data_IF_362921369203
#
_entry.id   IF_362921369203
#
_cell.length_a   1.000
_cell.length_b   1.000
_cell.length_c   1.000
_cell.angle_alpha   90.00
_cell.angle_beta   90.00
_cell.angle_gamma   90.00
#
_symmetry.space_group_name_H-M   'P 1'
#
loop_
_entity.id
_entity.type
_entity.pdbx_description
1 polymer ?
#
# COMPACT_ATOMS: atom_id res chain seq x y z
N UNK A 1 5.64 15.71 32.10
CA UNK A 1 4.54 15.88 31.30
C UNK A 1 2.97 16.03 32.02
N UNK A 2 1.87 16.70 32.04
CA UNK A 2 1.11 16.32 33.01
C UNK A 2 0.22 14.93 32.82
N UNK A 3 -0.36 14.52 33.88
CA UNK A 3 -1.37 13.52 33.82
C UNK A 3 -2.73 13.40 32.54
N UNK A 4 -3.11 14.68 32.81
CA UNK A 4 -4.21 15.19 31.82
C UNK A 4 -3.88 15.11 30.48
N UNK A 5 -2.26 15.23 29.93
CA UNK A 5 -2.04 15.34 28.84
C UNK A 5 -1.80 13.83 28.36
N UNK A 6 -1.18 13.04 29.05
CA UNK A 6 -0.90 11.26 28.94
C UNK A 6 -2.30 10.62 28.86
N UNK A 7 -3.30 11.17 29.67
CA UNK A 7 -4.73 10.75 29.44
C UNK A 7 -5.28 10.87 28.15
N UNK A 8 -5.26 12.17 27.92
CA UNK A 8 -5.96 12.70 26.78
C UNK A 8 -5.45 12.01 25.19
N UNK A 9 -3.69 11.88 24.88
CA UNK A 9 -3.32 11.07 24.14
C UNK A 9 -3.82 10.02 24.38
N UNK A 10 -3.96 8.81 25.32
CA UNK A 10 -3.92 7.50 25.52
C UNK A 10 -5.74 7.47 24.72
N UNK A 11 -6.28 7.91 25.39
CA UNK A 11 -8.10 8.17 25.05
C UNK A 11 -7.89 8.22 23.07
N UNK A 12 -7.17 9.26 22.49
CA UNK A 12 -7.74 9.20 21.10
C UNK A 12 -7.18 8.44 20.53
N UNK A 13 -5.29 8.08 21.16
CA UNK A 13 -4.77 6.76 20.48
C UNK A 13 -6.27 5.10 20.65
N UNK A 14 -6.82 5.07 21.18
CA UNK A 14 -8.29 4.19 22.10
C UNK A 14 -9.65 4.45 20.38
N UNK A 15 -9.76 5.43 20.48
CA UNK A 15 -10.66 5.98 19.72
C UNK A 15 -10.46 5.87 18.39
N UNK A 16 -9.20 5.95 18.23
CA UNK A 16 -8.71 5.91 16.25
C UNK A 16 -8.64 3.97 16.23
N UNK A 17 -8.02 3.12 17.61
CA UNK A 17 -8.27 1.98 17.27
C UNK A 17 -9.69 1.65 16.96
N UNK A 18 -11.11 2.09 17.61
CA UNK A 18 -12.44 1.50 17.63
C UNK A 18 -12.74 2.15 16.77
N UNK A 19 -12.29 3.19 15.53
CA UNK A 19 -13.09 3.35 14.67
C UNK A 19 -13.61 1.95 13.35
N UNK A 20 -14.45 1.99 12.98
CA UNK A 20 -14.84 0.57 12.16
C UNK A 20 -14.36 0.87 10.89
N UNK A 21 -13.62 -0.33 10.51
CA UNK A 21 -13.01 -0.12 9.45
C UNK A 21 -14.22 -1.23 7.57
N UNK A 22 -14.10 -0.63 6.90
CA UNK A 22 -14.21 -1.06 5.40
C UNK A 22 -16.58 -1.34 5.23
N UNK A 23 -16.23 0.15 4.30
CA UNK A 23 -17.11 0.49 3.22
C UNK A 23 -17.19 -0.40 2.34
N UNK A 24 -17.33 -1.03 1.59
CA UNK A 24 -17.22 -1.97 0.73
C UNK A 24 -17.85 -1.62 -0.62
N UNK A 25 -17.18 -0.17 -1.27
CA UNK A 25 -18.16 -0.18 -2.85
C UNK A 25 -17.26 -0.78 -3.45
N UNK A 26 -17.51 -1.39 -4.60
CA UNK A 26 -17.20 -2.20 -5.80
C UNK A 26 -16.31 -1.15 -6.63
N UNK A 27 -16.22 0.18 -6.14
CA UNK A 27 -15.44 1.26 -6.88
C UNK A 27 -13.85 1.34 -6.95
N UNK A 28 -13.53 0.68 -5.79
CA UNK A 28 -11.82 1.39 -5.90
C UNK A 28 -11.24 -0.02 -6.91
N UNK A 29 -9.42 0.66 -6.32
CA UNK A 29 -8.68 -0.38 -7.24
C UNK A 29 -8.19 -1.77 -6.91
N UNK A 30 -8.46 -3.02 -7.56
CA UNK A 30 -8.36 -3.98 -7.16
C UNK A 30 -6.87 -4.40 -6.17
N UNK A 31 -6.69 -5.37 -5.62
CA UNK A 31 -5.53 -6.05 -5.49
C UNK A 31 -4.19 -6.68 -6.39
N UNK A 32 -3.54 -6.47 -6.54
CA UNK A 32 -2.75 -7.14 -7.63
C UNK A 32 -1.44 -7.95 -6.68
N UNK A 33 -1.43 -9.17 -7.59
CA UNK A 33 -0.25 -9.89 -7.87
C UNK A 33 0.70 -9.82 -9.10
N UNK A 34 2.39 -9.31 -8.58
CA UNK A 34 3.45 -8.97 -9.63
C UNK A 34 4.55 -9.73 -9.35
N UNK A 35 4.92 -10.42 -10.33
CA UNK A 35 6.50 -11.35 -10.41
C UNK A 35 7.05 -10.87 -11.44
N UNK A 36 7.84 -10.77 -11.35
CA UNK A 36 9.51 -10.86 -11.94
C UNK A 36 9.50 -11.77 -12.47
N UNK A 37 10.82 -12.33 -13.15
CA UNK A 37 11.14 -13.61 -13.78
C UNK A 37 12.28 -13.16 -14.31
N UNK A 38 12.94 -14.20 -13.39
CA UNK A 38 14.78 -14.20 -14.01
C UNK A 38 15.36 -15.18 -14.26
N UNK A 39 16.18 -15.39 -14.94
CA UNK A 39 16.85 -16.82 -15.41
C UNK A 39 16.29 -17.80 -16.83
N UNK A 40 15.19 -17.13 -17.34
CA UNK A 40 14.51 -17.55 -18.65
C UNK A 40 14.13 -16.46 -19.71
N UNK A 41 15.61 -15.04 -19.93
CA UNK A 41 15.38 -14.86 -20.87
C UNK A 41 15.32 -15.29 -21.73
N UNK A 42 14.58 -14.65 -23.17
CA UNK A 42 14.91 -14.99 -24.64
C UNK A 42 14.05 -16.12 -24.54
N UNK A 43 13.27 -16.74 -23.93
CA UNK A 43 12.23 -17.79 -24.03
C UNK A 43 11.14 -17.20 -24.24
N UNK A 44 10.18 -18.60 -25.35
CA UNK A 44 8.76 -17.58 -25.30
C UNK A 44 8.17 -19.10 -23.98
N UNK A 45 7.58 -18.63 -23.26
CA UNK A 45 6.60 -19.25 -21.68
C UNK A 45 5.38 -18.37 -21.59
N UNK A 46 4.36 -19.18 -20.55
CA UNK A 46 3.04 -18.46 -20.60
C UNK A 46 3.32 -18.82 -19.18
N UNK A 47 2.62 -17.84 -18.08
CA UNK A 47 2.38 -17.62 -16.78
C UNK A 47 1.15 -18.10 -16.41
N UNK A 48 0.37 -19.06 -15.52
CA UNK A 48 -0.48 -18.49 -14.74
C UNK A 48 -0.37 -18.71 -13.26
N UNK A 49 -1.55 -18.49 -12.44
CA UNK A 49 -1.27 -18.41 -11.06
C UNK A 49 -2.52 -19.33 -11.05
N UNK A 50 -2.12 -20.53 -10.07
CA UNK A 50 -3.06 -22.03 -9.97
C UNK A 50 -4.03 -21.26 -8.78
N UNK A 51 -4.72 -21.40 -8.72
CA UNK A 51 -5.73 -21.04 -7.26
C UNK A 51 -5.79 -22.06 -6.57
N UNK A 52 -6.34 -21.62 -5.10
CA UNK A 52 -6.96 -22.83 -4.11
C UNK A 52 -8.00 -22.71 -4.87
N UNK A 53 -8.49 -21.39 -5.13
CA UNK A 53 -10.29 -21.45 -4.68
C UNK A 53 -10.69 -21.70 -6.26
N UNK A 54 -11.86 -22.06 -6.73
CA UNK A 54 -12.38 -22.35 -8.00
C UNK A 54 -12.74 -21.42 -8.66
N UNK A 55 -12.82 -19.89 -7.67
CA UNK A 55 -12.90 -18.45 -8.44
C UNK A 55 -12.49 -17.82 -7.82
N UNK A 56 -11.99 -16.38 -8.10
CA UNK A 56 -11.53 -15.12 -7.53
C UNK A 56 -12.20 -13.56 -8.96
N UNK A 57 -13.24 -13.29 -8.45
CA UNK A 57 -13.63 -12.16 -9.13
C UNK A 57 -14.65 -12.68 -10.56
N UNK A 58 -14.13 -12.00 -11.92
CA UNK A 58 -14.63 -12.81 -12.72
C UNK A 58 -13.89 -14.20 -13.28
N UNK A 59 -12.87 -14.45 -12.56
CA UNK A 59 -12.41 -15.91 -12.76
C UNK A 59 -12.71 -16.86 -12.38
N UNK A 60 -12.77 -18.03 -12.87
CA UNK A 60 -13.21 -19.28 -12.66
C UNK A 60 -13.23 -20.61 -13.05
N UNK A 61 -12.98 -21.34 -12.90
CA UNK A 61 -13.22 -22.43 -13.33
C UNK A 61 -13.89 -22.74 -13.83
N UNK A 62 -13.82 -23.58 -15.32
CA UNK A 62 -14.72 -24.00 -16.28
C UNK A 62 -14.14 -25.22 -16.42
N UNK A 63 -14.91 -25.75 -17.30
CA UNK A 63 -14.72 -26.99 -17.70
C UNK A 63 -15.89 -26.96 -19.35
N UNK A 64 -16.25 -25.79 -19.73
CA UNK A 64 -17.06 -25.03 -20.81
C UNK A 64 -15.59 -25.14 -22.16
N UNK A 65 -16.11 -25.68 -23.25
CA UNK A 65 -15.11 -25.76 -24.48
C UNK A 65 -14.78 -23.78 -24.56
N UNK A 66 -13.93 -23.68 -25.32
CA UNK A 66 -12.53 -22.65 -25.44
C UNK A 66 -13.38 -21.39 -26.28
N UNK A 67 -14.08 -20.87 -25.37
CA UNK A 67 -14.67 -19.22 -26.20
C UNK A 67 -13.19 -18.66 -27.59
N UNK A 68 -13.34 -18.90 -28.23
CA UNK A 68 -12.09 -18.51 -29.39
C UNK A 68 -12.32 -17.17 -29.64
N UNK A 69 -12.92 -16.56 -28.54
CA UNK A 69 -13.27 -14.94 -28.89
C UNK A 69 -12.78 -14.61 -27.56
N UNK A 70 -12.27 -15.00 -26.31
CA UNK A 70 -11.95 -14.40 -25.32
C UNK A 70 -11.21 -14.00 -25.34
N UNK A 71 -10.60 -12.81 -25.11
CA UNK A 71 -10.04 -11.43 -25.16
C UNK A 71 -8.55 -12.25 -24.65
N UNK A 72 -7.65 -13.31 -23.47
CA UNK A 72 -6.68 -13.75 -23.23
C UNK A 72 -6.21 -14.76 -24.15
N UNK A 73 -7.21 -14.56 -24.89
CA UNK A 73 -6.43 -15.66 -26.69
C UNK A 73 -6.32 -15.28 -27.60
N UNK A 74 -6.72 -13.73 -27.94
CA UNK A 74 -7.12 -12.49 -28.77
C UNK A 74 -5.88 -12.26 -29.42
N UNK A 75 -4.85 -11.94 -28.41
CA UNK A 75 -3.28 -11.67 -28.90
C UNK A 75 -2.85 -12.00 -29.67
N UNK A 76 -2.59 -14.03 -29.29
CA UNK A 76 -1.66 -14.78 -30.46
C UNK A 76 -2.84 -15.82 -30.54
N UNK A 77 -3.57 -15.68 -31.63
CA UNK A 77 -4.87 -16.97 -31.49
C UNK A 77 -4.44 -18.35 -31.40
N UNK A 78 -3.67 -18.94 -31.94
CA UNK A 78 -3.04 -20.15 -32.36
C UNK A 78 -2.54 -20.51 -30.40
N UNK A 79 -0.92 -19.80 -30.63
CA UNK A 79 -0.37 -20.75 -29.92
C UNK A 79 -0.91 -20.54 -27.96
N UNK A 80 -1.59 -19.05 -27.49
CA UNK A 80 -2.65 -18.85 -26.74
C UNK A 80 -3.55 -19.72 -26.42
N UNK A 81 -4.69 -20.06 -27.69
CA UNK A 81 -5.77 -21.40 -27.28
C UNK A 81 -4.84 -22.46 -26.97
N UNK A 82 -3.43 -23.04 -27.76
CA UNK A 82 -2.43 -24.56 -27.08
C UNK A 82 -1.81 -23.97 -25.64
N UNK A 83 -1.58 -22.60 -25.01
CA UNK A 83 -1.14 -22.72 -24.15
C UNK A 83 -2.42 -22.63 -23.05
N UNK A 84 -3.52 -22.09 -23.14
CA UNK A 84 -4.49 -22.32 -22.40
C UNK A 84 -4.99 -23.60 -22.25
N UNK A 85 -5.07 -24.79 -23.17
CA UNK A 85 -5.38 -26.03 -23.44
C UNK A 85 -4.09 -26.92 -22.55
N UNK A 86 -2.90 -26.34 -22.47
CA UNK A 86 -2.20 -26.98 -21.59
C UNK A 86 -2.20 -26.71 -20.11
N UNK A 87 -2.76 -25.19 -19.87
CA UNK A 87 -3.35 -25.13 -18.36
C UNK A 87 -4.11 -25.81 -18.24
N UNK A 88 -4.92 -26.14 -18.52
CA UNK A 88 -6.45 -26.79 -18.10
C UNK A 88 -6.02 -28.12 -18.11
N UNK A 89 -5.46 -29.18 -18.69
CA UNK A 89 -5.01 -30.17 -18.63
C UNK A 89 -3.94 -30.68 -17.79
N UNK A 90 -3.39 -29.60 -16.92
CA UNK A 90 -2.49 -29.61 -16.03
C UNK A 90 -3.11 -30.06 -14.72
N UNK A 91 -2.85 -31.11 -14.10
CA UNK A 91 -3.37 -31.65 -12.55
C UNK A 91 -2.52 -31.00 -11.47
N UNK A 92 -2.71 -30.09 -11.03
CA UNK A 92 -1.89 -29.89 -10.07
C UNK A 92 -2.04 -30.76 -8.68
N UNK A 93 -0.45 -30.86 -7.65
CA UNK A 93 -0.16 -32.27 -7.17
C UNK A 93 -1.12 -31.93 -5.94
N UNK A 94 -1.28 -30.57 -5.48
CA UNK A 94 -2.16 -30.07 -4.56
C UNK A 94 -3.42 -29.73 -4.48
N UNK A 95 -4.35 -29.96 -5.73
CA UNK A 95 -5.36 -29.80 -6.30
C UNK A 95 -5.92 -28.48 -6.31
N UNK A 96 -4.52 -27.27 -6.78
CA UNK A 96 -4.74 -25.88 -6.64
C UNK A 96 -5.47 -26.14 -8.54
N UNK A 97 -6.37 -24.98 -9.12
CA UNK A 97 -6.88 -24.86 -10.41
C UNK A 97 -7.03 -23.70 -11.28
N UNK A 98 -6.41 -24.04 -12.22
CA UNK A 98 -6.09 -22.88 -13.35
C UNK A 98 -7.65 -22.50 -13.70
N UNK A 99 -7.79 -21.54 -13.24
CA UNK A 99 -9.11 -20.38 -13.02
C UNK A 99 -9.09 -19.46 -14.67
N UNK A 100 -8.66 -19.84 -15.48
CA UNK A 100 -8.91 -18.99 -16.87
C UNK A 100 -8.25 -17.95 -16.87
N UNK A 101 -7.11 -17.51 -16.29
CA UNK A 101 -6.22 -16.55 -16.29
C UNK A 101 -4.88 -16.87 -16.39
N UNK A 102 -4.56 -16.25 -17.62
CA UNK A 102 -2.75 -16.52 -18.08
C UNK A 102 -2.09 -15.24 -18.73
N UNK A 103 -0.73 -15.40 -18.65
CA UNK A 103 -0.22 -14.24 -19.50
C UNK A 103 0.95 -15.31 -20.29
N UNK A 104 1.48 -14.42 -21.58
CA UNK A 104 2.29 -14.75 -22.15
C UNK A 104 3.68 -13.85 -21.71
N UNK A 105 4.64 -14.55 -21.46
CA UNK A 105 6.05 -13.56 -21.54
C UNK A 105 6.19 -12.44 -22.33
N UNK A 106 6.58 -11.24 -21.52
CA UNK A 106 6.80 -10.35 -22.52
C UNK A 106 8.18 -9.68 -22.33
N UNK A 107 8.77 -8.05 -22.99
CA UNK A 107 10.15 -7.97 -22.84
C UNK A 107 10.73 -7.38 -21.38
N UNK A 108 10.00 -7.33 -20.66
CA UNK A 108 10.33 -7.00 -19.34
C UNK A 108 10.75 -8.47 -18.10
N UNK A 109 9.73 -9.17 -18.80
CA UNK A 109 9.67 -10.54 -18.43
C UNK A 109 9.22 -10.44 -16.57
N UNK A 110 7.91 -9.97 -17.08
CA UNK A 110 6.77 -9.56 -15.76
C UNK A 110 5.44 -10.15 -15.99
N UNK A 111 5.04 -10.75 -14.67
CA UNK A 111 3.44 -11.30 -14.85
C UNK A 111 2.63 -10.54 -13.58
N UNK A 112 1.76 -9.61 -14.70
CA UNK A 112 1.23 -9.10 -13.54
C UNK A 112 -0.43 -9.21 -13.49
N UNK A 113 -1.17 -9.45 -12.35
CA UNK A 113 -2.77 -9.93 -12.45
C UNK A 113 -2.92 -8.91 -11.04
N UNK A 114 -3.41 -7.90 -12.15
CA UNK A 114 -4.44 -6.37 -11.45
C UNK A 114 -5.92 -6.48 -11.10
N UNK A 115 -6.26 -7.48 -11.31
CA UNK A 115 -8.21 -7.72 -11.00
C UNK A 115 -8.18 -8.74 -10.55
N UNK A 116 -8.29 -8.92 -9.20
CA UNK A 116 -9.14 -10.09 -8.71
C UNK A 116 -8.05 -11.00 -8.57
N UNK A 117 -6.42 -11.28 -8.08
CA UNK A 117 -5.86 -12.19 -8.15
C UNK A 117 -6.13 -13.35 -7.47
N UNK A 118 -5.93 -14.36 -7.03
CA UNK A 118 -6.15 -15.45 -5.99
C UNK A 118 -5.34 -15.48 -4.80
N UNK A 119 -5.86 -15.11 -3.66
CA UNK A 119 -5.22 -15.08 -2.26
C UNK A 119 -4.00 -16.35 -2.09
N UNK A 120 -4.65 -17.41 -2.17
CA UNK A 120 -3.42 -18.53 -2.23
C UNK A 120 -3.24 -18.78 -3.26
N UNK A 121 -1.60 -19.08 -3.93
CA UNK A 121 -1.94 -19.80 -5.56
C UNK A 121 -0.16 -20.60 -5.46
N UNK A 122 -0.09 -20.47 -6.82
CA UNK A 122 1.20 -21.12 -7.06
C UNK A 122 1.33 -20.90 -8.25
N UNK A 123 2.55 -20.42 -9.11
CA UNK A 123 3.08 -19.75 -10.17
C UNK A 123 3.24 -21.26 -10.80
N UNK A 124 2.35 -21.17 -11.87
CA UNK A 124 2.59 -21.86 -12.66
C UNK A 124 3.31 -21.61 -14.25
N UNK A 125 3.99 -22.08 -14.87
CA UNK A 125 5.11 -21.73 -15.78
C UNK A 125 5.04 -22.84 -17.07
N UNK A 126 4.30 -22.46 -18.08
CA UNK A 126 4.50 -23.51 -19.69
C UNK A 126 5.30 -23.16 -20.34
N UNK A 127 6.25 -23.67 -20.86
CA UNK A 127 7.27 -23.74 -22.15
C UNK A 127 7.09 -24.33 -23.36
N UNK A 128 6.02 -23.64 -24.24
CA UNK A 128 5.38 -24.65 -25.52
C UNK A 128 6.00 -25.36 -26.20
N UNK A 129 7.60 -24.88 -26.20
CA UNK A 129 8.67 -25.47 -27.45
C UNK A 129 9.28 -26.68 -26.58
N UNK A 130 9.36 -27.22 -25.32
CA UNK A 130 9.60 -28.16 -24.77
C UNK A 130 7.97 -29.28 -24.08
N UNK A 131 6.97 -28.42 -24.09
CA UNK A 131 5.93 -29.19 -23.23
C UNK A 131 6.36 -29.23 -22.43
N UNK A 132 6.58 -28.13 -21.33
CA UNK A 132 6.96 -28.92 -19.95
C UNK A 132 6.64 -27.56 -19.36
N UNK A 133 5.96 -27.93 -18.22
CA UNK A 133 5.81 -26.56 -16.81
C UNK A 133 6.42 -26.88 -15.59
N UNK A 134 6.53 -25.48 -14.62
CA UNK A 134 7.37 -25.39 -13.86
C UNK A 134 6.49 -24.73 -13.07
N UNK A 135 6.10 -25.41 -11.53
CA UNK A 135 5.38 -25.17 -10.62
C UNK A 135 6.10 -24.54 -9.57
N UNK A 136 5.83 -23.30 -8.39
CA UNK A 136 6.48 -22.93 -7.59
C UNK A 136 6.32 -24.01 -6.48
N UNK A 137 6.54 -23.92 -5.00
CA UNK A 137 5.62 -24.22 -3.75
C UNK A 137 4.64 -22.95 -4.02
N UNK A 138 3.47 -23.31 -2.58
CA UNK A 138 2.09 -22.09 -2.33
C UNK A 138 2.51 -21.40 -2.02
N UNK A 139 2.02 -20.25 -2.22
CA UNK A 139 2.43 -18.80 -2.38
C UNK A 139 0.90 -18.01 -1.93
N UNK A 140 1.04 -16.82 -0.99
CA UNK A 140 0.07 -16.06 -0.33
C UNK A 140 0.26 -14.45 -0.55
N UNK A 141 -0.93 -13.86 -1.22
CA UNK A 141 -1.30 -12.78 -1.59
C UNK A 141 -0.52 -11.75 -0.06
N UNK A 142 0.56 -11.19 0.13
CA UNK A 142 0.94 -10.90 1.50
C UNK A 142 0.37 -9.31 1.85
N UNK A 143 0.25 -8.59 0.60
CA UNK A 143 -0.29 -6.97 0.53
C UNK A 143 -1.33 -6.94 -0.67
N UNK A 144 -1.81 -5.51 -0.45
CA UNK A 144 -2.79 -5.09 -1.42
C UNK A 144 -1.99 -5.32 -2.66
N UNK A 145 -1.09 -4.69 -2.80
CA UNK A 145 0.35 -5.16 -4.20
C UNK A 145 1.10 -5.99 -3.48
N UNK A 146 0.97 -7.51 -4.03
CA UNK A 146 2.11 -8.18 -4.20
C UNK A 146 2.80 -8.78 -4.95
N UNK A 147 4.58 -8.39 -4.62
CA UNK A 147 5.48 -8.32 -5.72
C UNK A 147 6.17 -9.67 -5.25
N UNK A 148 6.49 -10.09 -6.28
CA UNK A 148 7.42 -11.28 -6.39
C UNK A 148 8.41 -11.19 -7.16
N UNK A 149 9.41 -11.85 -6.86
CA UNK A 149 10.68 -12.15 -7.67
C UNK A 149 10.93 -13.91 -8.13
N UNK A 150 10.62 -14.39 -9.02
CA UNK A 150 10.74 -15.53 -9.48
C UNK A 150 12.08 -16.00 -10.21
N UNK A 151 13.05 -16.73 -9.41
CA UNK A 151 14.26 -17.01 -10.05
C UNK A 151 14.29 -18.52 -10.60
N UNK A 152 14.21 -18.61 -11.62
CA UNK A 152 14.58 -20.34 -12.37
C UNK A 152 16.54 -20.35 -12.69
N UNK A 153 16.33 -21.03 -11.31
CA UNK A 153 17.87 -21.70 -11.44
C UNK A 153 18.17 -23.39 -12.02
N UNK A 154 19.55 -23.52 -12.53
CA UNK A 154 19.82 -24.67 -12.75
C UNK A 154 19.18 -25.80 -13.23
N UNK A 155 19.00 -25.55 -14.63
CA UNK A 155 17.59 -26.82 -15.65
C UNK A 155 16.17 -27.22 -15.23
N UNK A 156 15.74 -25.72 -14.77
CA UNK A 156 14.39 -25.60 -14.28
C UNK A 156 13.96 -26.26 -13.07
N UNK A 157 14.90 -26.28 -12.01
CA UNK A 157 14.30 -27.28 -10.96
C UNK A 157 14.05 -26.22 -9.72
N UNK A 158 15.15 -25.57 -9.18
CA UNK A 158 14.95 -24.22 -8.40
C UNK A 158 14.46 -23.27 -8.47
N UNK A 159 13.29 -23.04 -7.64
CA UNK A 159 12.62 -21.50 -7.90
C UNK A 159 12.72 -21.12 -6.50
N UNK A 160 12.64 -20.08 -6.67
CA UNK A 160 13.08 -18.78 -5.66
C UNK A 160 11.93 -17.74 -5.35
N UNK A 161 11.04 -17.68 -4.38
CA UNK A 161 10.08 -16.48 -4.80
C UNK A 161 10.50 -15.45 -3.45
N UNK A 162 11.13 -14.75 -3.70
CA UNK A 162 11.22 -13.26 -2.57
C UNK A 162 10.37 -12.18 -2.96
N UNK A 163 9.64 -11.79 -1.53
CA UNK A 163 8.89 -10.47 -1.10
C UNK A 163 9.76 -9.70 -2.25
N UNK A 164 9.25 -8.87 -2.88
CA UNK A 164 9.85 -7.42 -3.66
C UNK A 164 9.17 -6.51 -2.90
N UNK A 165 9.39 -6.20 -1.84
CA UNK A 165 8.62 -4.73 -0.86
C UNK A 165 10.28 -3.67 -0.72
N UNK A 166 9.91 -2.51 -1.29
CA UNK A 166 10.82 -1.78 -1.00
C UNK A 166 10.65 -0.72 0.47
N UNK A 167 11.01 -1.60 1.42
CA UNK A 167 10.72 -0.68 2.95
C UNK A 167 11.93 0.38 2.72
N UNK A 168 12.57 0.52 1.91
CA UNK A 168 13.57 1.58 2.33
C UNK A 168 12.98 2.98 1.13
N UNK A 169 12.18 2.92 0.42
CA UNK A 169 11.47 4.17 -0.37
C UNK A 169 10.52 4.18 0.67
N UNK A 170 9.54 3.48 1.07
CA UNK A 170 8.63 4.21 2.46
C UNK A 170 9.17 4.48 3.31
N UNK A 171 10.33 4.68 4.11
CA UNK A 171 11.38 5.02 4.99
C UNK A 171 11.18 6.48 4.75
N UNK A 172 11.88 6.95 3.59
CA UNK A 172 12.51 8.01 3.01
C UNK A 172 11.38 9.01 2.73
N UNK A 173 10.13 8.30 2.02
CA UNK A 173 8.68 9.38 2.13
C UNK A 173 8.40 9.57 3.62
N UNK A 174 8.23 8.65 4.44
CA UNK A 174 7.82 9.14 5.68
C UNK A 174 8.63 9.98 6.54
N UNK A 175 10.72 9.52 6.12
CA UNK A 175 11.12 10.90 7.06
C UNK A 175 10.87 12.21 6.25
N UNK A 176 11.07 12.57 5.03
CA UNK A 176 10.61 13.25 4.26
C UNK A 176 9.46 14.30 4.77
N UNK A 177 7.92 13.52 4.24
CA UNK A 177 6.78 14.16 5.51
C UNK A 177 6.86 14.72 6.60
N UNK A 178 7.53 14.09 7.67
CA UNK A 178 7.47 14.19 9.11
C UNK A 178 8.23 15.63 8.76
N UNK A 179 9.94 15.92 8.36
CA UNK A 179 10.31 16.77 8.19
C UNK A 179 9.59 18.02 7.53
N UNK A 180 9.13 17.76 6.43
CA UNK A 180 8.57 19.28 5.96
C UNK A 180 7.46 19.36 7.00
N UNK A 181 6.68 18.70 7.51
CA UNK A 181 5.58 19.18 8.37
C UNK A 181 5.94 19.89 9.76
N UNK A 182 7.09 19.16 9.98
CA UNK A 182 8.31 19.86 11.23
C UNK A 182 8.27 21.26 10.33
N UNK A 183 8.82 21.51 9.69
CA UNK A 183 9.29 23.16 9.17
C UNK A 183 7.98 23.85 9.12
N UNK A 184 7.07 23.29 8.35
CA UNK A 184 5.82 24.00 8.19
C UNK A 184 5.39 24.78 9.41
N UNK A 185 5.17 23.85 10.75
CA UNK A 185 4.80 23.81 11.95
C UNK A 185 5.87 25.21 12.93
N UNK A 186 6.92 24.47 12.87
CA UNK A 186 8.05 26.11 13.01
C UNK A 186 7.54 27.31 12.59
N UNK A 187 7.38 27.76 10.88
CA UNK A 187 7.51 28.49 10.08
C UNK A 187 6.01 29.45 10.90
N UNK A 188 5.23 28.76 10.72
CA UNK A 188 3.50 29.28 11.51
C UNK A 188 4.29 29.46 12.99
N UNK A 189 4.30 28.86 13.74
CA UNK A 189 4.84 29.00 14.98
C UNK A 189 5.29 30.51 15.32
N UNK A 190 6.47 30.72 14.40
CA UNK A 190 6.62 31.94 14.27
C UNK A 190 6.13 33.27 13.72
N UNK A 191 5.36 33.15 13.14
CA UNK A 191 4.53 33.92 12.12
C UNK A 191 3.46 33.93 13.35
N UNK A 192 3.16 33.13 14.48
CA UNK A 192 2.29 33.66 15.57
C UNK A 192 2.88 33.84 16.90
N UNK A 193 3.95 34.50 16.62
CA UNK A 193 4.59 34.76 17.34
C UNK A 193 5.54 34.08 18.64
N UNK A 194 5.27 32.55 18.61
CA UNK A 194 5.01 31.88 19.15
C UNK A 194 6.78 31.06 19.43
N UNK A 195 7.81 32.42 19.98
CA UNK A 195 9.36 31.84 19.56
C UNK A 195 10.21 31.50 20.76
N UNK A 196 9.37 31.35 21.77
CA UNK A 196 10.12 30.88 23.09
C UNK A 196 10.52 29.28 22.77
N UNK A 197 11.43 29.00 23.72
CA UNK A 197 12.39 27.58 23.21
C UNK A 197 11.27 26.79 24.01
N UNK A 198 10.83 27.07 24.51
CA UNK A 198 10.41 25.43 25.38
C UNK A 198 8.67 25.78 24.36
N UNK A 199 8.38 26.27 23.87
CA UNK A 199 7.02 26.53 23.23
C UNK A 199 7.09 25.77 21.82
N UNK A 200 8.81 25.92 21.40
CA UNK A 200 8.99 25.50 19.79
C UNK A 200 9.00 24.23 20.40
N UNK A 201 10.11 23.71 21.30
CA UNK A 201 10.41 21.90 21.79
C UNK A 201 8.93 21.39 21.65
N UNK A 202 7.75 22.23 22.66
CA UNK A 202 6.88 21.42 22.85
C UNK A 202 5.98 20.70 21.17
N UNK A 203 5.72 21.93 20.68
CA UNK A 203 5.45 22.09 19.48
C UNK A 203 5.57 20.82 18.48
N UNK A 204 7.21 20.95 18.26
CA UNK A 204 7.99 19.58 17.37
C UNK A 204 8.04 18.82 18.15
N UNK A 205 7.83 18.70 19.55
CA UNK A 205 7.41 16.94 20.26
C UNK A 205 5.97 16.52 19.52
N UNK A 206 5.18 17.10 20.01
CA UNK A 206 3.23 16.69 19.71
C UNK A 206 3.80 16.45 18.31
N UNK A 207 4.27 17.28 17.43
CA UNK A 207 4.23 16.90 15.83
C UNK A 207 4.74 15.72 15.48
N UNK A 208 6.33 15.37 16.54
CA UNK A 208 6.87 14.10 15.82
C UNK A 208 5.46 13.29 16.51
N UNK A 209 5.19 13.36 17.41
CA UNK A 209 4.29 11.85 17.91
C UNK A 209 3.18 11.88 16.86
N UNK A 210 2.45 12.97 16.90
CA UNK A 210 1.17 12.96 15.89
C UNK A 210 1.64 12.55 14.19
N UNK A 211 2.60 13.13 14.15
CA UNK A 211 3.04 12.79 12.10
C UNK A 211 3.64 11.30 12.45
N UNK A 212 4.32 10.72 13.63
CA UNK A 212 4.93 9.10 13.69
C UNK A 212 3.68 8.77 13.56
N UNK A 213 2.59 9.04 14.20
CA UNK A 213 1.43 7.95 14.52
C UNK A 213 0.67 7.45 13.04
N UNK A 214 0.40 9.12 12.05
CA UNK A 214 -0.48 9.13 11.13
C UNK A 214 0.28 8.36 10.25
N UNK A 215 1.49 8.73 9.93
CA UNK A 215 2.58 7.79 8.73
C UNK A 215 2.24 6.37 8.89
N UNK A 216 2.40 6.34 10.38
CA UNK A 216 2.78 4.78 10.53
C UNK A 216 0.80 3.84 10.43
N UNK A 217 -0.14 4.56 10.56
CA UNK A 217 -1.87 4.11 10.42
C UNK A 217 -1.65 4.21 8.90
N UNK A 218 -1.21 4.66 7.84
CA UNK A 218 -1.70 5.21 6.86
C UNK A 218 -0.58 4.21 5.87
N UNK A 219 0.65 3.87 6.35
CA UNK A 219 1.39 3.03 5.41
C UNK A 219 0.96 1.67 5.59
N UNK A 220 0.03 1.16 7.19
CA UNK A 220 -1.01 0.02 7.37
C UNK A 220 -1.71 -0.21 6.70
N UNK A 221 -2.14 1.01 6.64
CA UNK A 221 -3.80 0.94 5.67
C UNK A 221 -3.12 0.76 3.67
N UNK A 222 -2.30 1.70 3.40
CA UNK A 222 -1.92 1.76 2.24
C UNK A 222 -1.26 0.45 2.09
N UNK A 223 -0.71 -0.77 2.49
CA UNK A 223 -0.26 -1.92 2.51
C UNK A 223 -1.23 -3.04 3.04
N UNK A 224 -2.21 -2.82 3.08
CA UNK A 224 -3.80 -3.50 3.18
C UNK A 224 -4.73 -3.22 2.68
N UNK A 225 -4.83 -2.05 1.97
CA UNK A 225 -5.87 -1.99 1.06
C UNK A 225 -5.69 -0.80 0.04
N UNK A 226 -4.38 -0.47 -0.02
CA UNK A 226 -4.02 0.30 -1.62
C UNK A 226 -4.35 1.94 -1.12
N UNK A 227 -3.55 2.81 -2.60
CA UNK A 227 -3.71 4.24 -2.30
C UNK A 227 -4.89 4.80 -2.16
N UNK A 228 -5.93 4.10 -2.78
CA UNK A 228 -6.95 5.08 -2.48
C UNK A 228 -7.46 5.25 -0.98
N UNK A 229 -7.36 3.79 -0.45
CA UNK A 229 -7.84 3.60 0.79
C UNK A 229 -6.84 4.51 1.79
N UNK A 230 -5.41 5.06 1.40
CA UNK A 230 -4.30 5.30 2.25
C UNK A 230 -5.13 7.23 1.77
N UNK A 231 -5.62 7.96 0.66
CA UNK A 231 -5.87 9.01 0.52
C UNK A 231 -7.20 9.17 0.92
N UNK A 232 -8.01 8.60 1.33
CA UNK A 232 -9.51 8.45 1.58
C UNK A 232 -9.30 8.99 3.25
N UNK A 233 -8.51 8.02 3.97
CA UNK A 233 -8.04 8.36 5.24
C UNK A 233 -7.23 9.35 5.56
N UNK A 234 -5.93 9.68 4.85
CA UNK A 234 -5.49 10.69 4.81
C UNK A 234 -6.42 11.83 5.38
N UNK A 235 -7.01 12.15 4.88
CA UNK A 235 -8.19 13.43 5.32
C UNK A 235 -8.84 13.43 6.54
N UNK A 236 -9.71 12.16 6.81
CA UNK A 236 -10.39 12.16 8.24
C UNK A 236 -9.02 12.27 9.51
N UNK A 237 -7.74 11.55 8.83
CA UNK A 237 -6.96 11.16 9.98
C UNK A 237 -6.06 12.49 10.15
N UNK A 238 -6.21 13.97 9.14
CA UNK A 238 -5.34 15.26 9.77
C UNK A 238 -6.17 15.74 10.17
N UNK A 239 -7.45 15.77 10.08
CA UNK A 239 -8.48 16.59 10.66
C UNK A 239 -8.69 16.11 12.29
N UNK A 240 -8.51 14.88 12.36
CA UNK A 240 -8.51 14.58 13.51
C UNK A 240 -6.84 14.77 14.99
N UNK A 241 -6.10 14.82 13.71
CA UNK A 241 -4.46 15.03 14.50
C UNK A 241 -5.18 16.97 14.58
N UNK A 242 -5.10 17.49 14.09
CA UNK A 242 -5.58 19.07 13.92
C UNK A 242 -6.53 18.99 15.64
N UNK A 243 -7.82 18.24 15.65
CA UNK A 243 -8.45 18.24 17.41
C UNK A 243 -7.40 17.86 18.08
N UNK A 244 -6.86 16.97 17.70
CA UNK A 244 -5.97 16.49 19.52
C UNK A 244 -5.09 17.51 19.45
N UNK A 245 -4.20 18.61 18.79
CA UNK A 245 -3.10 18.93 18.32
C UNK A 245 -3.78 20.93 19.51
N UNK A 246 -4.64 20.72 18.54
CA UNK A 246 -5.83 22.05 19.58
C UNK A 246 -5.68 21.83 20.76
N UNK A 247 -6.54 20.42 20.91
CA UNK A 247 -6.66 20.39 22.50
C UNK A 247 -5.42 20.57 22.97
N UNK A 248 -4.52 19.67 23.36
CA UNK A 248 -3.35 19.89 23.41
C UNK A 248 -2.21 21.11 23.77
N UNK A 249 -2.49 21.92 22.89
CA UNK A 249 -1.41 23.22 22.47
C UNK A 249 -1.96 24.24 23.70
N UNK A 250 -3.45 23.95 23.69
CA UNK A 250 -4.78 25.12 24.26
C UNK A 250 -4.30 24.83 26.09
N UNK A 251 -3.46 23.49 26.42
CA UNK A 251 -3.97 22.98 27.45
C UNK A 251 -2.41 23.81 27.87
N UNK A 252 -1.24 23.14 27.03
CA UNK A 252 0.17 23.80 27.63
C UNK A 252 0.11 25.22 27.28
N UNK A 253 0.27 26.05 26.39
CA UNK A 253 0.08 27.04 26.21
C UNK A 253 -0.71 28.05 27.07
N UNK A 254 -1.97 27.51 27.74
CA UNK A 254 -2.39 28.43 29.08
C UNK A 254 -1.80 28.09 30.17
N UNK A 255 -0.91 27.48 30.25
CA UNK A 255 -0.01 27.26 31.49
C UNK A 255 1.64 27.44 31.01
N UNK A 256 1.82 28.18 30.19
CA UNK A 256 3.34 28.28 29.52
C UNK A 256 3.80 29.41 30.10
N UNK A 257 4.64 29.94 31.16
CA UNK A 257 5.39 30.83 32.00
C UNK A 257 6.22 31.69 30.63
N UNK A 258 5.45 32.55 29.94
CA UNK A 258 5.86 33.69 28.90
C UNK A 258 5.67 35.31 29.31
N UNK A 259 6.44 35.83 28.75
CA UNK A 259 6.71 37.19 29.44
C UNK A 259 5.65 37.69 29.05
N UNK A 260 4.68 37.55 27.58
CA UNK A 260 3.48 37.74 27.71
C UNK A 260 2.83 36.46 27.56
N UNK A 261 1.53 36.79 28.01
CA UNK A 261 0.30 35.23 28.11
C UNK A 261 0.01 35.69 26.89
N UNK A 262 0.04 33.88 25.91
CA UNK A 262 -0.25 33.54 25.09
C UNK A 262 -1.82 33.68 25.42
N UNK A 263 -2.83 34.27 24.20
CA UNK A 263 -4.27 34.33 23.78
C UNK A 263 -4.73 32.80 24.07
N UNK A 264 -6.08 33.14 24.76
CA UNK A 264 -6.71 31.53 24.35
C UNK A 264 -6.72 31.04 23.45
N UNK A 265 -7.34 31.66 21.90
CA UNK A 265 -7.39 31.77 20.87
C UNK A 265 -6.24 31.53 19.91
N UNK A 266 -5.25 31.24 20.47
CA UNK A 266 -3.78 31.63 19.70
C UNK A 266 -3.68 30.12 19.48
N UNK A 267 -3.70 29.01 20.37
CA UNK A 267 -3.58 27.70 20.41
C UNK A 267 -4.34 27.05 19.21
N UNK A 268 -5.64 27.23 19.19
CA UNK A 268 -6.66 26.45 18.07
C UNK A 268 -6.49 27.12 17.18
N UNK A 269 -5.88 28.28 17.05
CA UNK A 269 -5.70 29.15 15.44
C UNK A 269 -4.51 28.27 14.86
N UNK A 270 -3.86 28.32 15.85
CA UNK A 270 -2.82 28.10 15.36
C UNK A 270 -2.60 26.60 14.49
N UNK A 271 -3.18 25.68 15.47
CA UNK A 271 -3.04 24.27 15.24
C UNK A 271 -4.08 23.95 13.66
N UNK A 272 -4.74 24.76 13.80
CA UNK A 272 -5.83 24.50 12.62
C UNK A 272 -4.88 25.02 11.34
N UNK A 273 -4.18 25.99 11.28
CA UNK A 273 -3.41 26.81 10.24
C UNK A 273 -2.24 26.26 9.97
N UNK A 274 -1.53 25.38 10.57
CA UNK A 274 0.09 24.79 10.29
C UNK A 274 -0.59 23.77 10.17
N UNK A 275 -1.68 22.58 11.28
CA UNK A 275 -1.96 21.20 10.16
C UNK A 275 -2.40 21.54 8.71
N UNK A 276 -3.69 23.07 8.22
CA UNK A 276 -3.86 23.27 6.95
C UNK A 276 -2.76 22.99 6.16
N UNK A 277 -2.23 23.93 6.49
CA UNK A 277 -0.72 24.18 5.36
C UNK A 277 -0.19 22.94 5.32
N UNK A 278 0.26 21.87 6.31
CA UNK A 278 1.08 20.78 6.16
C UNK A 278 0.16 19.96 5.14
N UNK A 279 -0.77 19.70 5.56
CA UNK A 279 -1.99 19.09 4.69
C UNK A 279 -2.06 19.32 3.34
N UNK A 280 -1.90 20.80 3.01
CA UNK A 280 -2.13 21.42 1.49
C UNK A 280 -0.66 20.88 1.40
N UNK A 281 0.32 21.14 1.65
CA UNK A 281 1.77 20.59 0.99
C UNK A 281 2.06 19.34 1.04
N UNK A 282 1.35 18.37 1.81
CA UNK A 282 1.40 16.65 1.89
C UNK A 282 0.45 16.66 0.66
N UNK A 283 -0.62 17.36 -0.22
CA UNK A 283 -1.61 16.92 -1.19
C UNK A 283 -0.50 17.12 -2.10
N UNK A 284 -0.12 18.28 -2.49
CA UNK A 284 1.01 18.72 -3.21
C UNK A 284 1.85 18.24 -3.95
N UNK A 285 2.55 17.21 -2.79
CA UNK A 285 3.93 16.47 -3.25
C UNK A 285 3.43 15.38 -3.47
N UNK A 286 2.09 14.91 -3.25
CA UNK A 286 1.09 13.67 -3.74
C UNK A 286 0.75 13.68 -4.90
N UNK A 287 0.67 14.88 -5.33
CA UNK A 287 0.55 15.07 -7.07
C UNK A 287 1.50 15.28 -7.64
N UNK A 288 2.75 15.66 -7.74
CA UNK A 288 3.83 16.23 -8.32
C UNK A 288 5.12 15.51 -7.88
N UNK A 289 4.68 14.64 -6.96
CA UNK A 289 6.00 13.22 -6.67
C UNK A 289 5.16 12.07 -6.17
N UNK A 290 4.60 11.19 -6.86
CA UNK A 290 3.82 10.22 -6.33
C UNK A 290 4.84 8.78 -5.86
N UNK A 291 5.82 9.18 -6.29
CA UNK A 291 6.67 8.19 -5.47
C UNK A 291 7.48 8.85 -4.43
N UNK A 292 6.86 9.82 -3.83
CA UNK A 292 7.59 10.32 -2.62
C UNK A 292 6.64 10.11 -1.02
N UNK A 293 5.08 10.06 -2.04
CA UNK A 293 3.96 10.10 -1.10
C UNK A 293 3.66 8.40 -0.64
#
# INVERSE_FOLDING_TARGET
>A
MSKKIISGLLSVIVIVLLFPRAVYADMGPKPSVNIDFVGIENQIYYITLLSEEQSTGPHYFSTKPIDENNYLVREHKEEGIDAWQAFRNYKDVDGFYFINYFQRCNEQNTFNWTYYPPSTFKVLIYFPKEDKFISTEISYKYAFDSYYKVSILDNKTTIVTEKKYDSSAEMTSLSVRILLTMAVEILVALFFGLKKRNILLFIIAINMVTQIALNILLNIINYKSGGYAFVFNYIWMELLVVLIEAFVYSLYFSKAKTDIPIKKWIAPVYSIVANSASFIMGLVILFKLPGIF
#
